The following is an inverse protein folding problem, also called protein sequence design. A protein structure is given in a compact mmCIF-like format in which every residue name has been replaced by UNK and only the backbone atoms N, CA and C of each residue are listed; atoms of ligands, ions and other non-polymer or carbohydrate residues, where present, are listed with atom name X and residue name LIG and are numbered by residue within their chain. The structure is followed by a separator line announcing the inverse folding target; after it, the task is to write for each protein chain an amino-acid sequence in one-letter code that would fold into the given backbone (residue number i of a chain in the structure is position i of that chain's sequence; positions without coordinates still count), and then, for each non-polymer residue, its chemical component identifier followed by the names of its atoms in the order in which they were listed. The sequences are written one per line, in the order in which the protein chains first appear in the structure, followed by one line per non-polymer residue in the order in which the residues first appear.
data_IF_404623690347
#
_entry.id   IF_404623690347
#
_cell.length_a   1.000
_cell.length_b   1.000
_cell.length_c   1.000
_cell.angle_alpha   90.00
_cell.angle_beta   90.00
_cell.angle_gamma   90.00
#
_symmetry.space_group_name_H-M   'P 1'
#
loop_
_entity.id
_entity.type
_entity.pdbx_description
1 polymer ?
#
# COMPACT_ATOMS: atom_id res chain seq x y z
N UNK A 1 1.50 1.58 -17.63
CA UNK A 1 0.30 1.28 -16.91
C UNK A 1 -1.20 2.35 -17.09
N UNK A 2 -2.39 1.98 -17.33
CA UNK A 2 -3.13 2.42 -16.78
C UNK A 2 -4.26 1.95 -16.15
N UNK A 3 -4.30 2.07 -14.71
CA UNK A 3 -5.23 1.32 -13.76
C UNK A 3 -6.89 1.98 -13.62
N UNK A 4 -7.97 1.86 -13.68
CA UNK A 4 -9.26 2.87 -13.12
C UNK A 4 -8.98 2.58 -11.55
N UNK A 5 -9.21 3.81 -11.20
CA UNK A 5 -10.11 3.82 -9.60
C UNK A 5 -11.18 4.12 -9.39
N UNK A 6 -11.77 4.69 -10.27
CA UNK A 6 -13.28 5.49 -10.54
C UNK A 6 -14.26 4.39 -9.42
N UNK A 7 -14.51 2.93 -9.48
CA UNK A 7 -15.04 1.86 -8.67
C UNK A 7 -14.85 2.48 -7.17
N UNK A 8 -13.08 2.22 -7.31
CA UNK A 8 -12.87 2.52 -5.61
C UNK A 8 -13.18 4.02 -4.97
N UNK A 9 -12.96 5.12 -5.94
CA UNK A 9 -13.56 6.46 -5.35
C UNK A 9 -14.56 6.55 -4.96
N UNK A 10 -15.60 6.17 -5.74
CA UNK A 10 -17.15 6.28 -5.76
C UNK A 10 -17.40 5.54 -4.53
N UNK A 11 -17.18 4.40 -4.29
CA UNK A 11 -17.78 3.13 -3.19
C UNK A 11 -16.56 3.77 -1.57
N UNK A 12 -15.83 4.22 -1.58
CA UNK A 12 -14.95 4.49 -0.39
C UNK A 12 -14.43 5.70 0.03
N UNK A 13 -14.51 6.54 -1.25
CA UNK A 13 -13.47 8.21 -1.52
C UNK A 13 -12.09 7.74 -1.34
N UNK A 14 -11.93 6.63 -1.42
CA UNK A 14 -10.15 6.40 -1.21
C UNK A 14 -9.33 6.22 -2.76
N UNK A 15 -8.43 6.28 -3.34
CA UNK A 15 -8.12 6.19 -4.16
C UNK A 15 -6.97 4.37 -4.08
N UNK A 16 -7.92 3.16 -4.06
CA UNK A 16 -7.39 1.87 -4.08
C UNK A 16 -6.98 1.52 -5.04
N UNK A 17 -5.80 0.51 -5.38
CA UNK A 17 -5.98 -0.35 -6.45
C UNK A 17 -5.55 -1.79 -6.06
N UNK A 18 -6.02 -2.74 -6.51
CA UNK A 18 -5.68 -3.97 -6.30
C UNK A 18 -4.84 -4.90 -7.21
N UNK A 19 -3.72 -5.90 -6.73
CA UNK A 19 -3.07 -6.35 -7.49
C UNK A 19 -3.36 -7.42 -8.68
N UNK A 20 -2.57 -8.01 -10.06
CA UNK A 20 -3.33 -8.36 -10.70
C UNK A 20 -4.75 -9.75 -10.16
N UNK A 21 -3.90 -10.88 -9.29
CA UNK A 21 -4.44 -11.68 -8.62
C UNK A 21 -5.29 -11.52 -7.82
N UNK A 22 -5.53 -10.14 -6.95
CA UNK A 22 -6.63 -9.73 -6.50
C UNK A 22 -6.31 -10.07 -4.75
N UNK A 23 -4.88 -10.57 -4.78
CA UNK A 23 -4.57 -10.85 -3.24
C UNK A 23 -4.15 -9.65 -2.19
N UNK A 24 -3.70 -8.67 -2.85
CA UNK A 24 -3.41 -7.16 -2.52
C UNK A 24 -4.13 -5.97 -2.54
N UNK A 25 -4.42 -5.31 -1.83
CA UNK A 25 -4.99 -4.05 -2.15
C UNK A 25 -4.72 -2.79 -1.37
N UNK A 26 -3.74 -1.97 -1.94
CA UNK A 26 -3.08 -1.28 -1.75
C UNK A 26 -3.86 0.64 -1.86
N UNK A 27 -3.77 1.37 -0.78
CA UNK A 27 -4.24 2.66 -0.96
C UNK A 27 -3.08 3.21 -1.49
N UNK A 28 -3.43 4.54 -2.65
CA UNK A 28 -2.27 5.38 -2.91
C UNK A 28 -2.41 6.51 -1.95
N UNK A 29 -1.51 6.78 -1.58
CA UNK A 29 -1.19 7.57 -0.25
C UNK A 29 0.05 8.34 -0.79
N UNK A 30 -0.31 9.84 -1.26
CA UNK A 30 0.65 10.94 -1.57
C UNK A 30 1.56 11.73 0.03
N UNK A 31 0.48 11.26 1.13
CA UNK A 31 0.94 11.56 2.28
C UNK A 31 1.90 11.09 2.64
N UNK A 32 2.53 9.76 2.94
CA UNK A 32 3.21 8.43 2.77
C UNK A 32 4.40 8.39 1.96
N UNK A 33 5.62 8.75 2.55
CA UNK A 33 7.12 8.96 1.77
C UNK A 33 7.53 7.75 1.59
N UNK A 34 7.13 6.41 2.38
CA UNK A 34 7.13 5.30 2.31
C UNK A 34 6.63 4.29 1.74
N UNK A 35 6.22 3.26 1.33
CA UNK A 35 5.27 2.11 0.78
C UNK A 35 5.29 1.54 2.27
N UNK A 36 4.31 1.19 2.59
CA UNK A 36 3.82 0.13 3.83
C UNK A 36 2.85 -1.16 3.40
N UNK A 37 3.71 -1.93 4.35
CA UNK A 37 2.79 -3.48 4.16
C UNK A 37 1.97 -3.56 5.64
N UNK A 38 1.04 -3.88 6.28
CA UNK A 38 0.98 -4.06 7.12
C UNK A 38 1.32 -5.72 7.39
N UNK A 39 1.24 -5.32 8.86
CA UNK A 39 1.73 -6.80 9.24
C UNK A 39 0.93 -7.98 9.24
N UNK A 40 -0.28 -8.03 9.18
CA UNK A 40 -1.35 -8.96 8.67
C UNK A 40 -0.95 -9.79 7.19
N UNK A 41 -0.83 -9.49 6.49
CA UNK A 41 -1.14 -8.91 4.88
C UNK A 41 0.86 -9.50 4.94
N UNK A 42 1.85 -8.72 5.33
CA UNK A 42 3.15 -9.38 5.53
C UNK A 42 2.95 -10.97 5.66
N UNK A 43 2.21 -11.26 6.77
CA UNK A 43 2.37 -12.46 7.92
C UNK A 43 1.69 -13.77 6.42
N UNK A 44 0.52 -13.37 6.06
CA UNK A 44 -0.48 -14.39 5.12
C UNK A 44 0.43 -14.30 3.69
N UNK A 45 1.74 -13.26 3.17
CA UNK A 45 2.22 -13.37 1.71
C UNK A 45 3.83 -13.34 2.16
N UNK A 46 4.61 -14.18 3.16
CA UNK A 46 5.57 -14.50 3.06
C UNK A 46 6.81 -15.14 2.37
N UNK A 47 5.82 -15.29 1.07
CA UNK A 47 6.71 -16.10 -0.06
C UNK A 47 6.89 -14.82 -1.46
N UNK A 48 6.57 -13.77 -1.25
CA UNK A 48 6.69 -12.79 -1.98
C UNK A 48 7.47 -11.75 -1.41
N UNK A 49 7.20 -11.59 -0.01
CA UNK A 49 8.24 -10.39 0.52
C UNK A 49 9.69 -10.60 1.30
N UNK A 50 10.56 -10.53 1.38
CA UNK A 50 11.62 -10.55 1.85
C UNK A 50 12.23 -9.83 2.50
N UNK A 51 12.39 -9.76 3.79
CA UNK A 51 13.21 -8.75 4.59
C UNK A 51 14.84 -8.45 4.44
N UNK A 52 14.74 -7.13 4.39
CA UNK A 52 16.14 -6.24 3.63
C UNK A 52 16.34 -5.52 5.01
N UNK A 53 17.51 -5.18 5.12
CA UNK A 53 18.07 -4.60 6.23
C UNK A 53 18.14 -4.69 7.74
N UNK A 54 18.09 -3.92 8.67
CA UNK A 54 18.06 -4.16 9.85
C UNK A 54 16.36 -3.76 10.80
N UNK A 55 15.78 -4.31 11.83
CA UNK A 55 14.78 -3.76 12.46
C UNK A 55 15.03 -2.04 12.76
N UNK A 56 14.37 -1.18 12.43
CA UNK A 56 14.25 0.44 12.72
C UNK A 56 12.91 0.58 13.71
N UNK A 57 13.18 1.80 14.52
CA UNK A 57 12.35 2.10 14.85
C UNK A 57 11.57 3.39 14.58
N UNK A 58 10.34 3.92 14.39
CA UNK A 58 9.47 5.09 14.21
C UNK A 58 9.10 5.35 15.22
N UNK A 59 8.44 7.00 15.64
CA UNK A 59 7.44 7.14 16.29
C UNK A 59 5.85 7.11 15.95
N UNK A 60 5.02 6.21 16.50
CA UNK A 60 3.26 5.96 15.64
C UNK A 60 2.79 7.21 16.16
N UNK A 61 1.79 7.14 15.74
CA UNK A 61 0.85 8.34 15.36
C UNK A 61 0.13 8.66 17.11
N UNK A 62 -0.06 7.99 17.77
CA UNK A 62 -0.14 7.72 19.35
C UNK A 62 1.22 8.54 20.12
N UNK A 63 2.58 8.74 19.29
CA UNK A 63 3.74 8.90 20.18
C UNK A 63 4.61 7.75 20.33
N UNK A 64 3.97 6.75 20.62
CA UNK A 64 4.45 4.96 20.97
C UNK A 64 5.25 5.24 19.83
N UNK A 65 6.83 4.45 20.17
CA UNK A 65 7.76 4.13 19.42
C UNK A 65 7.02 2.77 18.56
N UNK A 66 7.00 2.27 17.41
CA UNK A 66 6.69 1.07 16.96
C UNK A 66 8.52 0.04 16.10
N UNK A 67 8.50 -1.08 16.49
CA UNK A 67 9.58 -1.81 16.00
C UNK A 67 8.71 -1.96 14.61
N UNK A 68 9.73 -1.45 13.39
CA UNK A 68 9.34 -1.49 12.15
C UNK A 68 10.45 -2.33 11.40
N UNK A 69 10.07 -3.52 10.62
CA UNK A 69 11.19 -3.95 9.10
C UNK A 69 11.09 -3.69 8.17
N UNK A 70 12.00 -3.36 7.35
CA UNK A 70 12.23 -3.18 5.67
C UNK A 70 12.07 -4.58 4.88
N UNK A 71 10.80 -4.85 4.00
CA UNK A 71 10.86 -6.07 3.36
C UNK A 71 10.94 -5.83 1.63
N UNK A 72 11.61 -6.47 0.88
CA UNK A 72 11.35 -6.05 -0.93
C UNK A 72 10.46 -7.20 -1.45
N UNK A 73 9.31 -6.90 -2.11
CA UNK A 73 8.58 -7.73 -2.86
C UNK A 73 7.87 -6.86 -4.37
N UNK A 74 7.68 -8.39 -5.15
CA UNK A 74 7.14 -7.97 -6.62
C UNK A 74 5.80 -8.18 -6.74
N UNK A 75 5.00 -6.64 -6.75
CA UNK A 75 3.87 -6.45 -7.35
C UNK A 75 3.22 -6.62 -8.59
N UNK A 76 2.44 -6.67 -9.00
CA UNK A 76 1.78 -6.92 -10.16
C UNK A 76 0.62 -6.10 -10.54
N UNK A 77 0.96 -5.14 -11.29
CA UNK A 77 -0.13 -4.49 -11.72
C UNK A 77 -0.26 -3.89 -13.02
N UNK A 78 -1.51 -4.21 -13.14
CA UNK A 78 -1.84 -4.22 -14.88
C UNK A 78 -0.97 -4.96 -16.17
N UNK A 79 -0.86 -5.98 -15.44
CA UNK A 79 0.10 -6.57 -16.65
C UNK A 79 1.52 -6.48 -16.15
N UNK A 80 2.00 -5.16 -15.28
CA UNK A 80 3.28 -4.75 -14.99
C UNK A 80 3.91 -5.13 -13.80
N UNK A 81 5.27 -5.77 -13.84
CA UNK A 81 6.01 -6.56 -12.68
C UNK A 81 6.60 -5.05 -11.76
N UNK A 82 6.11 -4.49 -10.11
CA UNK A 82 7.41 -3.82 -9.52
C UNK A 82 7.69 -3.93 -8.95
N UNK A 83 8.73 -4.22 -8.62
CA UNK A 83 9.58 -4.29 -7.61
C UNK A 83 9.47 -3.15 -6.46
N UNK A 84 9.21 -3.30 -5.22
CA UNK A 84 8.66 -2.12 -4.10
C UNK A 84 9.05 -2.72 -3.02
N UNK A 85 10.16 -1.82 -1.61
CA UNK A 85 10.46 -1.43 -0.99
C UNK A 85 9.35 -1.09 0.21
N UNK A 86 8.58 -1.94 1.26
CA UNK A 86 7.74 -1.46 1.92
C UNK A 86 7.97 -2.00 3.89
N UNK A 87 7.43 -0.67 4.18
CA UNK A 87 7.83 -0.74 5.45
C UNK A 87 6.92 -1.47 6.06
N UNK A 88 7.23 -2.70 7.13
CA UNK A 88 5.88 -3.80 7.34
C UNK A 88 5.64 -2.90 9.10
N UNK A 89 4.21 -2.72 8.92
CA UNK A 89 3.80 -1.93 10.36
C UNK A 89 2.61 -2.54 10.76
N UNK A 90 2.26 -2.59 12.09
CA UNK A 90 1.00 -2.99 12.65
C UNK A 90 0.14 -1.72 13.05
N UNK A 91 -0.92 -1.75 12.02
CA UNK A 91 -1.88 -0.76 11.72
C UNK A 91 -2.98 -1.57 11.67
N UNK A 92 -3.31 -2.28 12.62
CA UNK A 92 -4.44 -3.20 12.73
C UNK A 92 -5.90 -1.97 13.01
N UNK A 93 -5.54 -1.78 14.44
CA UNK A 93 -6.33 -0.77 15.07
C UNK A 93 -7.10 0.26 13.89
N UNK A 94 -6.12 1.09 13.59
CA UNK A 94 -6.12 2.14 12.83
C UNK A 94 -6.69 1.93 11.50
N UNK A 95 -6.96 0.91 10.47
CA UNK A 95 -7.27 0.27 9.61
C UNK A 95 -8.75 -0.71 9.91
N UNK A 96 -8.83 -0.79 11.10
CA UNK A 96 -9.91 -2.15 11.70
C UNK A 96 -10.99 -0.64 11.30
N UNK A 97 -11.17 0.50 11.64
CA UNK A 97 -12.55 1.29 11.33
C UNK A 97 -12.78 1.35 10.01
N UNK A 98 -11.54 1.83 9.58
CA UNK A 98 -11.70 2.33 7.60
C UNK A 98 -12.47 0.75 7.11
N UNK A 99 -11.89 -0.40 7.56
CA UNK A 99 -12.72 -1.60 7.17
C UNK A 99 -13.91 -1.89 7.47
N UNK A 100 -14.42 -1.53 8.47
CA UNK A 100 -16.13 -1.25 8.66
C UNK A 100 -16.62 -0.35 8.17
N UNK A 101 -16.12 1.14 7.76
CA UNK A 101 -16.57 2.02 7.13
C UNK A 101 -16.70 1.70 5.73
N UNK A 102 -15.85 0.72 4.94
CA UNK A 102 -15.73 0.69 3.68
C UNK A 102 -16.11 -0.54 3.39
N UNK A 103 -16.34 -1.42 4.16
CA UNK A 103 -16.37 -2.57 3.73
C UNK A 103 -15.03 -3.25 2.90
N UNK A 104 -14.10 -2.47 3.08
CA UNK A 104 -12.53 -3.18 2.04
C UNK A 104 -11.40 -3.43 3.10
N UNK A 105 -10.95 -4.35 2.78
CA UNK A 105 -9.46 -4.82 3.42
C UNK A 105 -8.55 -3.96 2.40
N UNK A 106 -7.66 -3.09 3.37
CA UNK A 106 -6.30 -2.53 2.49
C UNK A 106 -5.09 -3.37 3.34
N UNK A 107 -4.46 -3.26 2.51
CA UNK A 107 -2.85 -4.41 3.00
C UNK A 107 -1.71 -3.33 3.33
N UNK A 108 -1.82 -2.51 2.37
CA UNK A 108 -1.15 -0.90 2.58
C UNK A 108 -1.46 -0.19 2.34
N UNK A 109 -0.17 0.53 1.51
CA UNK A 109 -0.34 2.05 0.80
C UNK A 109 1.04 1.49 0.00
N UNK A 110 0.89 2.49 -1.27
CA UNK A 110 1.84 2.95 -2.04
C UNK A 110 2.19 4.45 -1.86
N UNK A 111 3.61 4.70 -1.17
CA UNK A 111 3.53 6.31 -1.42
C UNK A 111 4.44 6.68 -2.38
N UNK A 112 4.57 8.20 -1.99
CA UNK A 112 5.72 8.68 -2.76
C UNK A 112 7.31 8.30 -3.34
N UNK A 113 7.18 7.01 -3.10
CA UNK A 113 8.61 6.64 -3.07
C UNK A 113 8.38 5.73 -3.95
N UNK A 114 6.98 4.75 -4.38
CA UNK A 114 6.69 3.78 -5.55
C UNK A 114 6.17 5.11 -6.58
N UNK A 115 5.37 6.33 -6.13
CA UNK A 115 5.15 7.44 -7.29
C UNK A 115 6.01 7.85 -7.93
N UNK A 116 7.37 8.33 -7.49
CA UNK A 116 8.31 8.51 -7.59
C UNK A 116 9.22 7.65 -8.91
N UNK A 117 9.54 6.84 -8.35
CA UNK A 117 10.32 5.62 -8.64
C UNK A 117 9.95 5.49 -10.39
N UNK A 118 8.46 5.40 -9.86
CA UNK A 118 7.85 4.51 -11.68
C UNK A 118 7.15 5.70 -12.18
N UNK A 119 7.18 7.09 -11.81
CA UNK A 119 6.91 8.54 -12.57
C UNK A 119 5.43 7.47 -13.02
N UNK A 120 4.88 7.89 -11.87
CA UNK A 120 2.84 7.89 -11.76
C UNK A 120 2.59 8.88 -11.43
N UNK A 121 1.11 9.26 -12.41
CA UNK A 121 0.58 10.18 -12.30
C UNK A 121 -0.76 9.65 -11.48
N UNK A 122 -1.47 9.97 -10.31
CA UNK A 122 -2.62 9.97 -9.71
C UNK A 122 -3.81 11.17 -10.50
N UNK A 123 -4.45 10.64 -11.40
CA UNK A 123 -5.84 11.33 -11.84
C UNK A 123 -7.05 11.25 -11.44
N UNK A 124 -7.39 12.65 -11.12
CA UNK A 124 -9.26 12.47 -10.26
C UNK A 124 -9.78 13.31 -11.27
N UNK A 125 -9.51 13.80 -12.17
CA UNK A 125 -10.44 13.65 -13.31
C UNK A 125 -10.82 12.74 -14.08
N UNK A 126 -9.89 11.78 -14.45
CA UNK A 126 -10.11 10.49 -15.26
C UNK A 126 -10.36 9.48 -14.19
N UNK A 127 -10.31 9.29 -12.95
CA UNK A 127 -10.19 8.46 -12.19
C UNK A 127 -9.29 6.97 -12.49
N UNK A 128 -8.02 7.51 -12.66
CA UNK A 128 -6.90 6.88 -12.98
C UNK A 128 -5.28 7.35 -12.47
N UNK A 129 -4.46 6.08 -12.55
CA UNK A 129 -3.41 5.66 -12.05
C UNK A 129 -2.73 5.35 -13.19
N UNK A 130 -1.76 6.35 -13.47
CA UNK A 130 -1.36 6.22 -14.93
C UNK A 130 0.47 6.12 -14.57
N UNK A 131 1.55 4.82 -15.57
CA UNK A 131 2.43 5.35 -15.31
C UNK A 131 3.24 5.05 -16.57
#
# INVERSE_FOLDING_TARGET
MNISIEKWVKKTKMPLVTTDDGSLCFLIDTGASYNVLIREAFDSHKGIFKGIGHDNYMIGMDGDPQKIFMVNGDIKLDGEIYSCDFCVMDLTTALKTVRILTGQRIDGALGVDFLCRYGMTLDFKNYSLRG
#
